data_IF_001530577922
#
_entry.id   IF_001530577922
#
_cell.length_a   1.000
_cell.length_b   1.000
_cell.length_c   1.000
_cell.angle_alpha   90.00
_cell.angle_beta   90.00
_cell.angle_gamma   90.00
#
_symmetry.space_group_name_H-M   'P 1'
#
loop_
_entity.id
_entity.type
_entity.pdbx_description
1 polymer ?
#
# COMPACT_ATOMS: atom_id res chain seq x y z
N UNK A 1 9.53 44.48 5.52
CA UNK A 1 8.85 42.57 5.21
C UNK A 1 9.88 41.90 3.75
N UNK A 2 11.09 41.38 4.06
CA UNK A 2 12.05 41.38 2.96
C UNK A 2 11.19 40.88 1.13
N UNK A 3 11.97 41.06 0.19
CA UNK A 3 11.63 40.69 -1.17
C UNK A 3 11.56 39.13 -1.41
N UNK A 4 12.70 38.45 -0.38
CA UNK A 4 12.92 37.23 -0.58
C UNK A 4 11.92 36.11 -0.01
N UNK A 5 11.66 36.92 1.08
CA UNK A 5 10.46 36.18 2.60
C UNK A 5 9.23 36.06 1.37
N UNK A 6 8.82 37.39 0.84
CA UNK A 6 7.55 37.34 -0.06
C UNK A 6 7.74 36.13 -1.23
N UNK A 7 8.69 36.54 -1.76
CA UNK A 7 9.57 35.00 -3.13
C UNK A 7 8.90 34.00 -2.10
N UNK A 8 9.76 33.62 -1.69
CA UNK A 8 9.69 32.02 -0.91
C UNK A 8 7.80 31.74 -0.92
N UNK A 9 7.34 32.33 0.32
CA UNK A 9 5.45 32.36 0.64
C UNK A 9 5.10 32.25 -0.96
N UNK A 10 5.00 33.04 -1.63
CA UNK A 10 4.27 32.52 -3.31
C UNK A 10 4.88 31.34 -3.90
N UNK A 11 5.79 31.31 -3.30
CA UNK A 11 6.81 29.48 -4.41
C UNK A 11 6.24 27.78 -3.51
N UNK A 12 6.08 28.56 -2.20
CA UNK A 12 5.57 27.10 -1.35
C UNK A 12 3.79 27.17 -1.66
N UNK A 13 3.50 28.51 -1.84
CA UNK A 13 1.74 28.47 -2.23
C UNK A 13 1.86 27.33 -3.08
N UNK A 14 2.27 28.13 -4.42
CA UNK A 14 2.23 27.15 -6.19
C UNK A 14 2.67 25.75 -5.80
N UNK A 15 3.89 25.48 -4.66
CA UNK A 15 3.87 23.71 -4.92
C UNK A 15 3.00 23.11 -4.14
N UNK A 16 2.12 23.93 -3.16
CA UNK A 16 1.45 23.30 -1.95
C UNK A 16 0.29 22.78 -3.16
N UNK A 17 -0.56 23.97 -3.67
CA UNK A 17 -1.42 23.80 -5.04
C UNK A 17 -1.18 22.75 -5.79
N UNK A 18 0.16 22.33 -6.38
CA UNK A 18 0.33 21.32 -7.41
C UNK A 18 0.13 19.85 -6.89
N UNK A 19 0.51 20.46 -5.23
CA UNK A 19 0.56 18.62 -4.75
C UNK A 19 -0.51 18.32 -4.62
N UNK A 20 -1.71 19.20 -4.30
CA UNK A 20 -2.94 19.18 -3.90
C UNK A 20 -3.67 18.67 -5.23
N UNK A 21 -3.67 19.20 -6.23
CA UNK A 21 -3.84 18.70 -7.72
C UNK A 21 -3.15 17.25 -7.94
N UNK A 22 -2.51 17.00 -7.95
CA UNK A 22 -1.64 15.77 -7.86
C UNK A 22 -1.89 14.63 -7.17
N UNK A 23 -2.06 14.94 -5.85
CA UNK A 23 -2.83 14.13 -4.79
C UNK A 23 -3.98 13.97 -5.40
N UNK A 24 -5.11 14.51 -5.86
CA UNK A 24 -6.10 14.59 -6.29
C UNK A 24 -6.62 13.62 -7.22
N UNK A 25 -5.63 13.94 -8.43
CA UNK A 25 -5.78 13.29 -9.55
C UNK A 25 -5.32 11.82 -9.52
N UNK A 26 -4.73 11.78 -8.75
CA UNK A 26 -3.71 10.19 -8.87
C UNK A 26 -4.72 9.34 -7.88
N UNK A 27 -5.42 9.99 -6.59
CA UNK A 27 -6.51 9.36 -6.31
C UNK A 27 -7.93 8.78 -7.39
N UNK A 28 -8.32 9.82 -7.82
CA UNK A 28 -9.57 9.62 -9.05
C UNK A 28 -8.51 8.51 -9.97
N UNK A 29 -7.41 8.21 -10.29
CA UNK A 29 -7.27 7.73 -11.34
C UNK A 29 -7.43 6.07 -10.69
N UNK A 30 -6.64 5.61 -9.42
CA UNK A 30 -6.67 4.90 -8.79
C UNK A 30 -8.04 3.98 -8.46
N UNK A 31 -9.13 5.09 -7.94
CA UNK A 31 -10.50 5.03 -8.30
C UNK A 31 -10.84 4.45 -9.59
N UNK A 32 -10.44 4.95 -10.61
CA UNK A 32 -10.90 4.97 -11.90
C UNK A 32 -10.47 3.31 -12.25
N UNK A 33 -9.19 3.07 -12.19
CA UNK A 33 -9.02 1.55 -12.18
C UNK A 33 -9.38 0.97 -11.89
N UNK A 34 -9.29 0.86 -10.52
CA UNK A 34 -10.26 -0.44 -9.64
C UNK A 34 -11.58 -0.83 -10.32
N UNK A 35 -12.35 0.59 -10.41
CA UNK A 35 -13.65 0.53 -11.01
C UNK A 35 -14.47 -0.65 -12.56
N UNK A 36 -12.91 -0.04 -13.62
CA UNK A 36 -12.55 -0.51 -14.76
C UNK A 36 -12.00 -2.43 -14.36
N UNK A 37 -11.79 -2.54 -13.40
CA UNK A 37 -11.00 -3.69 -13.32
C UNK A 37 -9.48 -4.28 -13.26
N UNK A 38 -8.73 -3.22 -13.59
CA UNK A 38 -7.69 -3.31 -13.82
C UNK A 38 -7.23 -3.68 -12.91
N UNK A 39 -5.92 -4.76 -12.75
CA UNK A 39 -5.42 -5.57 -11.60
C UNK A 39 -4.16 -4.78 -11.09
N UNK A 40 -4.40 -4.40 -9.88
CA UNK A 40 -4.04 -3.72 -8.89
C UNK A 40 -2.81 -4.14 -7.78
N UNK A 41 -1.74 -3.72 -8.19
CA UNK A 41 -0.41 -3.89 -6.94
C UNK A 41 -0.24 -2.67 -6.08
N UNK A 42 0.15 -3.04 -4.90
CA UNK A 42 0.80 -1.91 -3.96
C UNK A 42 2.09 -1.85 -4.41
N UNK A 43 2.78 -0.59 -4.31
CA UNK A 43 3.72 0.02 -4.18
C UNK A 43 4.11 0.79 -3.59
N UNK A 44 5.15 1.49 -2.63
CA UNK A 44 4.68 2.67 -1.81
C UNK A 44 6.03 3.70 -1.99
N UNK A 45 6.65 3.70 -3.19
CA UNK A 45 7.66 4.80 -3.51
C UNK A 45 8.28 5.00 -2.08
N UNK A 46 9.20 3.95 -1.24
CA UNK A 46 9.57 4.77 -0.21
C UNK A 46 10.48 5.50 -0.19
N UNK A 47 10.53 6.84 -0.17
CA UNK A 47 11.16 8.10 0.57
C UNK A 47 10.95 8.01 1.89
N UNK A 48 10.15 7.65 2.54
CA UNK A 48 10.06 7.15 4.17
C UNK A 48 10.90 6.23 4.74
N UNK A 49 11.15 6.12 5.69
CA UNK A 49 11.50 4.78 6.23
C UNK A 49 10.85 3.24 5.57
N UNK A 50 10.97 2.08 5.39
CA UNK A 50 10.42 1.06 4.98
C UNK A 50 9.62 0.71 5.69
N UNK A 51 9.64 0.75 7.17
CA UNK A 51 8.76 0.08 7.93
C UNK A 51 7.44 0.81 8.03
N UNK A 52 7.35 1.74 7.47
CA UNK A 52 5.96 2.95 7.31
C UNK A 52 5.14 2.29 5.80
N UNK A 53 6.01 1.57 4.73
CA UNK A 53 5.16 1.56 3.82
C UNK A 53 4.21 0.24 3.97
N UNK A 54 3.83 -0.57 5.17
CA UNK A 54 2.65 -0.77 5.07
C UNK A 54 1.61 -0.04 5.16
N UNK A 55 1.69 1.55 5.23
CA UNK A 55 0.73 2.12 5.32
C UNK A 55 -0.12 2.24 3.81
N UNK A 56 0.83 1.84 2.82
CA UNK A 56 -0.08 1.91 1.48
C UNK A 56 -0.92 0.96 1.35
N UNK A 57 -0.94 0.22 2.11
CA UNK A 57 -2.86 -0.90 2.27
C UNK A 57 -3.74 0.21 2.61
N UNK A 58 -3.74 0.94 3.70
CA UNK A 58 -4.67 1.69 3.90
C UNK A 58 -5.01 2.85 3.28
N UNK A 59 -3.76 3.30 2.63
CA UNK A 59 -3.74 4.54 1.97
C UNK A 59 -4.59 4.20 0.50
N UNK A 60 -4.92 2.69 -0.04
CA UNK A 60 -5.02 2.77 -1.33
C UNK A 60 -6.60 2.08 -0.58
N UNK A 61 -7.09 1.45 0.36
CA UNK A 61 -8.56 1.31 0.81
C UNK A 61 -8.95 2.57 0.94
N UNK A 62 -8.64 3.23 1.59
CA UNK A 62 -9.34 4.62 1.31
C UNK A 62 -9.87 5.40 -0.09
N UNK A 63 -9.17 4.80 -1.16
CA UNK A 63 -9.65 4.97 -2.51
C UNK A 63 -10.08 4.13 -3.09
N UNK A 64 -10.59 2.64 -2.58
CA UNK A 64 -10.69 1.23 -3.29
C UNK A 64 -11.66 0.95 -2.01
N UNK A 65 -12.76 0.91 -2.08
CA UNK A 65 -13.69 0.19 -0.86
C UNK A 65 -13.90 -1.09 -0.69
N UNK A 66 -13.06 -2.11 -1.44
CA UNK A 66 -13.47 -3.40 -1.42
C UNK A 66 -11.93 -4.05 -1.24
N UNK A 67 -11.78 -4.56 0.45
CA UNK A 67 -10.75 -4.64 1.45
C UNK A 67 -10.23 -5.75 0.75
N UNK A 68 -10.86 -6.68 0.19
CA UNK A 68 -10.27 -7.88 -1.04
C UNK A 68 -9.46 -7.58 -1.67
N UNK A 69 -9.61 -6.73 -2.59
CA UNK A 69 -9.20 -5.95 -3.77
C UNK A 69 -7.73 -5.98 -2.78
N UNK A 70 -8.11 -4.96 -1.91
CA UNK A 70 -6.76 -4.43 -1.70
C UNK A 70 -5.74 -5.30 -0.80
N UNK A 71 -5.99 -6.62 -0.46
CA UNK A 71 -5.60 -7.14 0.58
C UNK A 71 -4.41 -7.80 -0.67
N UNK A 72 -5.56 -8.40 -1.93
CA UNK A 72 -5.06 -8.98 -2.97
C UNK A 72 -4.04 -8.62 -3.98
N UNK A 73 -3.96 -6.70 -3.95
CA UNK A 73 -2.82 -5.96 -4.07
C UNK A 73 -1.47 -6.33 -3.57
N UNK A 74 -1.56 -6.71 -2.37
CA UNK A 74 -0.12 -6.93 -1.43
C UNK A 74 0.37 -8.43 -1.70
N UNK A 75 -0.90 -9.13 -2.13
CA UNK A 75 -0.32 -10.84 -1.90
C UNK A 75 -0.31 -11.43 -3.57
N UNK A 76 -1.25 -12.10 -3.67
CA UNK A 76 -1.21 -12.67 -4.99
C UNK A 76 -0.82 -11.92 -6.32
N UNK A 77 -1.49 -10.63 -6.50
CA UNK A 77 -1.40 -9.36 -7.51
C UNK A 77 0.12 -9.49 -8.45
N UNK A 78 0.92 -8.82 -7.15
CA UNK A 78 2.32 -8.83 -7.29
C UNK A 78 2.96 -9.81 -7.75
N UNK A 79 2.55 -11.13 -6.99
CA UNK A 79 2.71 -12.22 -6.87
C UNK A 79 3.09 -12.60 -8.56
N UNK A 80 1.63 -12.77 -9.25
CA UNK A 80 1.12 -12.89 -10.66
C UNK A 80 2.19 -12.53 -11.62
N UNK A 81 2.42 -10.59 -11.03
CA UNK A 81 3.14 -9.58 -12.18
C UNK A 81 4.61 -10.64 -12.09
N UNK A 82 5.27 -10.73 -11.40
CA UNK A 82 6.25 -11.27 -11.33
C UNK A 82 6.74 -13.09 -11.61
N UNK A 83 5.30 -13.50 -11.97
CA UNK A 83 5.08 -15.15 -12.60
C UNK A 83 5.29 -15.64 -11.01
N UNK A 84 5.35 -15.71 -10.26
CA UNK A 84 5.92 -16.25 -9.17
C UNK A 84 4.34 -17.04 -8.46
N UNK A 85 3.35 -16.49 -9.18
CA UNK A 85 2.40 -17.25 -8.57
C UNK A 85 1.95 -18.62 -8.18
N UNK A 86 2.59 -19.47 -8.54
CA UNK A 86 2.82 -21.27 -8.27
C UNK A 86 3.55 -21.17 -6.85
N UNK A 87 4.60 -20.15 -6.24
CA UNK A 87 5.24 -20.43 -5.30
C UNK A 87 4.77 -19.55 -4.05
N UNK A 88 4.35 -18.10 -4.06
CA UNK A 88 4.16 -17.49 -3.11
C UNK A 88 2.60 -17.10 -3.68
N UNK A 89 2.18 -15.47 -2.86
CA UNK A 89 0.96 -14.95 -2.98
C UNK A 89 -0.21 -15.89 -2.32
N UNK A 90 -0.12 -16.62 -1.74
CA UNK A 90 -1.43 -17.28 -0.81
C UNK A 90 -1.06 -18.69 -0.10
N UNK A 91 -2.26 -18.45 0.68
CA UNK A 91 -1.91 -20.09 1.97
C UNK A 91 -2.55 -21.16 0.61
N UNK A 92 -1.43 -22.14 0.08
CA UNK A 92 -1.92 -22.99 -0.38
C UNK A 92 -0.83 -24.05 -0.24
N UNK A 93 -1.10 -25.42 -0.87
CA UNK A 93 -0.44 -26.66 -0.57
C UNK A 93 0.92 -26.75 -1.46
N UNK A 94 2.19 -26.74 -1.24
CA UNK A 94 3.37 -26.68 -2.43
C UNK A 94 3.42 -25.45 -2.41
N UNK A 95 2.89 -24.19 -1.45
CA UNK A 95 3.61 -22.41 -1.85
C UNK A 95 4.61 -22.88 -0.70
N UNK A 96 5.44 -21.21 -0.83
CA UNK A 96 6.27 -21.48 0.28
C UNK A 96 5.87 -20.63 1.87
N UNK A 97 5.88 -21.01 3.12
CA UNK A 97 5.70 -20.83 4.07
C UNK A 97 6.07 -19.50 4.65
N UNK A 98 5.45 -18.54 3.93
CA UNK A 98 5.35 -16.65 3.34
C UNK A 98 4.03 -16.39 4.54
N UNK A 99 4.08 -16.11 5.72
CA UNK A 99 3.10 -15.91 6.53
C UNK A 99 3.23 -14.53 7.61
N UNK A 100 2.11 -13.75 7.22
CA UNK A 100 2.16 -12.36 7.91
C UNK A 100 0.76 -12.50 9.03
N UNK A 101 1.11 -12.40 9.90
CA UNK A 101 -0.34 -12.40 10.84
C UNK A 101 -0.41 -10.69 11.66
N UNK A 102 -1.61 -9.94 11.48
CA UNK A 102 -1.94 -9.04 12.72
C UNK A 102 -3.33 -9.22 13.45
N UNK A 103 -3.41 -8.76 14.78
CA UNK A 103 -4.64 -9.00 15.67
C UNK A 103 -5.67 -7.81 14.28
N UNK A 104 -6.80 -8.39 14.78
CA UNK A 104 -7.90 -7.77 13.78
C UNK A 104 -7.82 -8.45 12.58
N UNK A 105 -9.54 -8.15 11.85
CA UNK A 105 -9.34 -8.29 10.68
C UNK A 105 -9.86 -7.15 9.50
N UNK A 106 -8.73 -7.63 8.79
CA UNK A 106 -8.28 -6.43 7.86
C UNK A 106 -9.06 -6.32 6.73
N UNK A 107 -10.04 -7.43 6.47
CA UNK A 107 -11.33 -6.99 5.88
C UNK A 107 -12.07 -6.22 6.12
N UNK A 108 -12.49 -6.41 7.70
CA UNK A 108 -13.21 -5.37 8.47
C UNK A 108 -12.77 -3.55 8.35
N UNK A 109 -11.41 -4.02 8.34
CA UNK A 109 -11.00 -2.41 8.98
C UNK A 109 -9.36 -2.88 8.17
N UNK A 110 -9.18 -2.10 7.31
CA UNK A 110 -7.53 -2.19 6.66
C UNK A 110 -6.69 -2.34 7.23
N UNK A 111 -6.40 -1.05 8.69
CA UNK A 111 -5.88 -0.44 9.55
C UNK A 111 -5.19 -1.64 10.15
N UNK A 112 -5.87 -2.57 10.22
CA UNK A 112 -5.48 -4.04 11.18
C UNK A 112 -4.31 -4.73 10.64
N UNK A 113 -4.00 -4.36 9.49
CA UNK A 113 -2.74 -4.93 8.59
C UNK A 113 -1.51 -4.47 9.17
N UNK A 114 -1.21 -2.76 9.79
CA UNK A 114 -0.64 -2.19 10.37
C UNK A 114 0.03 -2.85 11.57
N UNK A 115 -0.32 -3.32 12.21
CA UNK A 115 0.03 -3.93 13.72
C UNK A 115 0.49 -5.27 13.64
N UNK A 116 1.10 -5.71 12.29
CA UNK A 116 2.31 -7.20 12.63
C UNK A 116 2.58 -7.57 13.82
N UNK A 117 2.51 -8.84 14.30
CA UNK A 117 2.64 -9.28 15.35
C UNK A 117 3.38 -10.88 14.82
N UNK A 118 2.74 -11.19 14.28
CA UNK A 118 3.76 -12.61 13.92
C UNK A 118 4.32 -12.34 12.01
N UNK A 119 5.59 -12.99 11.68
CA UNK A 119 6.24 -13.01 10.51
C UNK A 119 6.94 -14.51 10.62
N UNK A 120 6.17 -15.21 9.86
CA UNK A 120 7.52 -16.28 8.81
C UNK A 120 7.62 -16.25 8.01
N UNK A 121 9.04 -16.33 7.69
CA UNK A 121 9.62 -16.65 6.29
C UNK A 121 10.09 -17.82 5.47
N UNK A 122 9.30 -18.40 4.53
CA UNK A 122 10.23 -20.28 4.21
C UNK A 122 9.96 -20.50 5.55
N UNK A 123 9.25 -20.74 6.16
CA UNK A 123 9.00 -21.91 7.13
C UNK A 123 9.37 -21.22 8.75
N UNK A 124 10.62 -20.29 8.49
CA UNK A 124 10.93 -19.89 9.81
C UNK A 124 10.58 -18.55 10.23
N UNK A 125 10.25 -18.58 11.43
CA UNK A 125 9.56 -17.45 12.34
C UNK A 125 10.33 -16.72 12.63
N UNK A 126 10.24 -15.48 11.88
CA UNK A 126 10.93 -14.25 12.03
C UNK A 126 10.36 -13.38 13.56
N UNK A 127 9.55 -12.64 13.49
CA UNK A 127 8.70 -12.41 14.64
C UNK A 127 7.53 -13.27 14.74
N UNK A 128 7.99 -12.95 16.54
CA UNK A 128 6.46 -13.11 17.32
C UNK A 128 6.01 -12.86 18.72
N UNK A 129 6.07 -12.00 18.42
CA UNK A 129 5.32 -10.68 19.76
C UNK A 129 4.01 -10.87 20.44
#
# INVERSE_FOLDING_TARGET
MDSRTRRHRRDLGRQLAKAELVASQHSDSVKMAAERGVNLIIGSDPIFPMEESIREFTSLARRVPDNWLVLRAGTINPARMLGLEDEIGTLAVGKQADIVASPGNPIDRMQHIENVTFVMKGGVIVRND
#
